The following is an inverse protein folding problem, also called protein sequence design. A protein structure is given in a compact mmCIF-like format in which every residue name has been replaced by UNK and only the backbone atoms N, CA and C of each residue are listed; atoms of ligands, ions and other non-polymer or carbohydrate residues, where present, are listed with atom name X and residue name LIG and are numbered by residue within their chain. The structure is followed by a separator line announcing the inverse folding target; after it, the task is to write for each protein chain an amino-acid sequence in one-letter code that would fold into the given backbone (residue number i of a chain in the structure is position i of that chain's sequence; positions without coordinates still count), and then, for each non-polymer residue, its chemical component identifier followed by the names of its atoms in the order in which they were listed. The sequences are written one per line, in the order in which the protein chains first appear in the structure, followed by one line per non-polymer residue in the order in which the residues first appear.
data_IF_245252549562
#
_entry.id   IF_245252549562
#
_cell.length_a   1.000
_cell.length_b   1.000
_cell.length_c   1.000
_cell.angle_alpha   90.00
_cell.angle_beta   90.00
_cell.angle_gamma   90.00
#
_symmetry.space_group_name_H-M   'P 1'
#
loop_
_entity.id
_entity.type
_entity.pdbx_description
1 polymer ?
#
# COMPACT_ATOMS: atom_id res chain seq x y z
N UNK A 1 -7.60 -17.40 -5.92
CA UNK A 1 -7.62 -16.06 -4.85
C UNK A 1 -9.19 -15.67 -4.75
N UNK A 2 -9.56 -15.39 -3.99
CA UNK A 2 -10.72 -14.55 -3.52
C UNK A 2 -10.97 -12.97 -3.70
N UNK A 3 -9.50 -12.73 -3.56
CA UNK A 3 -9.26 -10.61 -3.04
C UNK A 3 -9.29 -10.04 -4.25
N UNK A 4 -8.12 -10.76 -5.35
CA UNK A 4 -8.21 -9.92 -6.67
C UNK A 4 -9.38 -9.28 -7.36
N UNK A 5 -10.66 -10.67 -7.58
CA UNK A 5 -11.90 -9.96 -8.55
C UNK A 5 -12.82 -9.28 -7.13
N UNK A 6 -12.76 -9.33 -5.58
CA UNK A 6 -13.52 -8.61 -5.37
C UNK A 6 -12.55 -7.48 -5.61
N UNK A 7 -11.30 -7.03 -5.41
CA UNK A 7 -10.90 -5.44 -5.22
C UNK A 7 -11.30 -4.87 -6.42
N UNK A 8 -11.12 -5.55 -7.86
CA UNK A 8 -11.50 -5.23 -9.15
C UNK A 8 -12.95 -4.81 -9.21
N UNK A 9 -14.09 -5.29 -8.65
CA UNK A 9 -14.99 -5.64 -8.92
C UNK A 9 -15.55 -4.45 -7.84
N UNK A 10 -14.99 -3.95 -6.74
CA UNK A 10 -15.73 -3.11 -5.64
C UNK A 10 -15.23 -1.89 -6.20
N UNK A 11 -13.86 -1.69 -6.52
CA UNK A 11 -13.49 -0.39 -7.30
C UNK A 11 -13.75 0.09 -8.29
N UNK A 12 -14.67 -0.72 -9.06
CA UNK A 12 -15.04 -0.05 -10.64
C UNK A 12 -16.54 -0.09 -10.41
N UNK A 13 -17.10 -0.98 -9.74
CA UNK A 13 -18.28 -0.11 -9.27
C UNK A 13 -18.28 0.91 -8.36
N UNK A 14 -17.42 1.04 -7.52
CA UNK A 14 -17.64 1.77 -6.02
C UNK A 14 -17.34 3.41 -6.73
N UNK A 15 -16.32 3.36 -8.20
CA UNK A 15 -15.79 4.75 -8.54
C UNK A 15 -16.71 5.03 -9.43
N UNK A 16 -17.37 3.79 -10.30
CA UNK A 16 -18.34 4.08 -11.35
C UNK A 16 -19.42 4.96 -10.65
N UNK A 17 -19.94 4.83 -9.67
CA UNK A 17 -21.17 5.06 -8.70
C UNK A 17 -20.66 7.16 -8.30
N UNK A 18 -19.38 7.41 -8.37
CA UNK A 18 -19.38 8.57 -7.46
C UNK A 18 -19.76 9.95 -8.66
N UNK A 19 -19.69 9.13 -9.99
CA UNK A 19 -20.49 10.31 -10.97
C UNK A 19 -19.48 11.84 -11.68
N UNK A 20 -18.50 12.02 -10.35
CA UNK A 20 -17.36 13.12 -11.10
C UNK A 20 -16.07 12.26 -10.41
N UNK A 21 -14.96 12.66 -11.80
CA UNK A 21 -13.81 12.40 -11.41
C UNK A 21 -12.82 13.86 -10.58
N UNK A 22 -13.51 14.41 -10.15
CA UNK A 22 -13.10 15.13 -9.85
C UNK A 22 -13.24 15.66 -8.31
N UNK A 23 -14.28 14.91 -8.04
CA UNK A 23 -14.63 14.40 -6.28
C UNK A 23 -14.08 13.20 -6.12
N UNK A 24 -14.23 12.35 -6.99
CA UNK A 24 -12.89 11.18 -6.73
C UNK A 24 -11.68 11.33 -6.03
N UNK A 25 -10.78 12.44 -6.62
CA UNK A 25 -9.73 13.33 -6.87
C UNK A 25 -9.69 13.80 -4.96
N UNK A 26 -10.69 14.69 -4.61
CA UNK A 26 -10.92 15.16 -3.40
C UNK A 26 -11.26 13.96 -2.61
N UNK A 27 -11.92 12.65 -2.67
CA UNK A 27 -11.81 11.63 -1.74
C UNK A 27 -10.30 11.21 -1.69
N UNK A 28 -9.66 10.66 -2.89
CA UNK A 28 -8.62 10.30 -2.53
C UNK A 28 -6.95 11.18 -2.00
N UNK A 29 -7.03 12.44 -1.95
CA UNK A 29 -6.16 13.61 -1.07
C UNK A 29 -7.20 13.38 0.48
N UNK A 30 -8.13 13.79 0.46
CA UNK A 30 -8.82 13.79 2.20
C UNK A 30 -8.41 12.07 2.72
N UNK A 31 -8.50 11.09 1.76
CA UNK A 31 -7.70 9.74 2.54
C UNK A 31 -6.37 9.27 2.59
N UNK A 32 -5.29 9.92 2.09
CA UNK A 32 -4.14 10.49 1.86
C UNK A 32 -3.47 10.83 3.30
N UNK A 33 -4.49 12.35 3.73
CA UNK A 33 -3.91 13.43 5.19
C UNK A 33 -4.86 12.38 6.00
N UNK A 34 -5.67 11.62 6.25
CA UNK A 34 -6.54 10.94 7.20
C UNK A 34 -5.42 9.53 6.99
N UNK A 35 -5.05 9.22 6.37
CA UNK A 35 -4.00 7.89 6.42
C UNK A 35 -2.39 8.32 7.44
N UNK A 36 -1.95 9.65 6.72
CA UNK A 36 -0.77 9.89 7.38
C UNK A 36 -1.06 10.45 9.11
N UNK A 37 -2.37 11.13 9.11
CA UNK A 37 -2.33 11.62 10.83
C UNK A 37 -2.66 9.48 11.45
N UNK A 38 -3.77 9.49 11.27
CA UNK A 38 -3.90 8.27 11.86
C UNK A 38 -2.14 7.36 11.90
N UNK A 39 -1.94 6.78 10.73
CA UNK A 39 -0.74 6.08 10.99
C UNK A 39 0.79 7.11 12.17
N UNK A 40 0.73 8.26 11.73
CA UNK A 40 1.68 8.88 12.56
C UNK A 40 1.47 8.69 14.31
N UNK A 41 -0.26 9.48 14.61
CA UNK A 41 -0.60 9.04 16.12
C UNK A 41 -0.52 7.33 15.76
N UNK A 42 -0.52 6.38 15.73
CA UNK A 42 -0.13 5.30 15.91
C UNK A 42 1.15 4.59 16.01
N UNK A 43 1.84 5.44 15.51
CA UNK A 43 3.26 5.30 15.86
C UNK A 43 3.80 5.71 16.55
N UNK A 44 3.11 7.25 16.84
CA UNK A 44 4.18 7.56 18.53
C UNK A 44 3.07 7.19 19.44
N UNK A 45 2.13 6.35 19.50
CA UNK A 45 1.50 5.31 20.62
C UNK A 45 1.83 4.00 20.96
N UNK A 46 2.57 3.37 19.80
CA UNK A 46 3.30 2.59 19.94
C UNK A 46 4.58 2.59 20.45
N UNK A 47 5.34 3.31 20.13
CA UNK A 47 6.89 3.90 20.52
C UNK A 47 6.48 4.14 22.04
N UNK A 48 5.79 5.11 22.72
CA UNK A 48 5.27 5.26 24.03
C UNK A 48 4.82 3.96 24.92
N UNK A 49 4.06 3.28 24.31
CA UNK A 49 3.56 2.15 25.15
C UNK A 49 5.26 1.28 24.84
N UNK A 50 5.97 0.95 23.17
CA UNK A 50 7.07 -0.11 23.92
C UNK A 50 8.12 0.29 24.90
N UNK A 51 8.24 1.92 25.05
CA UNK A 51 9.10 2.94 25.86
C UNK A 51 8.66 2.35 27.54
N UNK A 52 7.23 2.06 27.64
CA UNK A 52 6.43 2.37 29.08
C UNK A 52 6.64 0.65 29.89
N UNK A 53 6.03 -0.20 28.80
CA UNK A 53 5.86 -1.27 29.11
C UNK A 53 7.23 -1.87 28.42
N UNK A 54 8.56 -1.88 28.21
CA UNK A 54 9.99 -2.06 27.93
C UNK A 54 10.24 -3.63 27.99
N UNK A 55 9.20 -3.91 26.56
CA UNK A 55 9.24 -5.48 26.25
C UNK A 55 10.23 -5.82 25.91
N UNK A 56 11.11 -6.78 26.84
CA UNK A 56 12.85 -7.00 26.26
C UNK A 56 13.62 -7.34 27.84
N UNK A 57 13.01 -6.05 28.78
CA UNK A 57 13.70 -7.06 29.66
C UNK A 57 13.58 -7.96 30.89
N UNK A 58 14.91 -8.38 31.05
CA UNK A 58 14.68 -9.72 31.54
C UNK A 58 14.92 -10.82 30.37
N UNK A 59 15.04 -10.26 28.96
CA UNK A 59 15.79 -11.38 27.99
C UNK A 59 17.20 -11.59 28.37
N UNK A 60 17.55 -12.67 28.72
CA UNK A 60 19.27 -13.16 28.61
C UNK A 60 19.54 -13.52 27.13
N UNK A 61 20.48 -12.15 26.98
CA UNK A 61 20.81 -12.19 25.58
C UNK A 61 21.80 -13.52 24.81
N UNK A 62 22.40 -14.18 26.35
CA UNK A 62 22.96 -15.14 25.89
C UNK A 62 22.26 -16.69 25.43
N UNK A 63 21.21 -16.37 25.82
CA UNK A 63 20.46 -17.88 25.96
C UNK A 63 19.74 -17.73 24.35
N UNK A 64 19.81 -16.78 23.89
CA UNK A 64 19.47 -16.90 22.24
C UNK A 64 20.72 -17.43 21.65
N UNK A 65 20.10 -18.31 20.58
CA UNK A 65 21.00 -19.47 20.12
C UNK A 65 21.53 -18.00 19.08
N UNK A 66 22.86 -18.23 19.11
CA UNK A 66 23.63 -17.70 18.14
C UNK A 66 22.97 -17.43 16.62
N UNK A 67 21.81 -16.64 16.23
CA UNK A 67 21.06 -16.12 15.36
C UNK A 67 21.92 -16.09 14.19
N UNK A 68 22.49 -17.03 13.42
CA UNK A 68 23.07 -16.59 12.16
C UNK A 68 22.97 -15.36 11.54
N UNK A 69 23.36 -14.17 11.75
CA UNK A 69 22.91 -12.74 11.35
C UNK A 69 23.21 -12.96 9.88
N UNK A 70 24.34 -13.63 9.21
CA UNK A 70 24.40 -13.99 7.53
C UNK A 70 23.25 -14.32 7.13
N UNK A 71 22.26 -15.00 7.39
CA UNK A 71 21.02 -15.38 7.16
C UNK A 71 20.20 -13.79 6.85
N UNK A 72 20.04 -12.65 7.90
CA UNK A 72 19.85 -11.38 7.48
C UNK A 72 20.03 -10.63 6.39
N UNK A 73 21.65 -10.94 6.92
CA UNK A 73 22.14 -9.85 5.47
C UNK A 73 21.99 -10.04 4.44
N UNK A 74 21.40 -10.88 3.43
CA UNK A 74 20.81 -10.63 2.16
C UNK A 74 19.50 -10.60 2.02
N UNK A 75 18.61 -10.68 3.24
CA UNK A 75 17.39 -9.79 3.31
C UNK A 75 17.46 -8.69 3.23
N UNK A 76 18.75 -8.00 3.81
CA UNK A 76 19.26 -6.37 4.23
C UNK A 76 18.98 -5.92 3.05
N UNK A 77 20.47 -6.47 1.97
CA UNK A 77 20.67 -6.17 0.74
C UNK A 77 19.40 -6.53 -0.31
N UNK A 78 18.68 -6.90 -0.19
CA UNK A 78 17.09 -6.91 -0.69
C UNK A 78 16.61 -5.85 -0.62
N UNK A 79 16.40 -5.40 0.89
CA UNK A 79 15.37 -4.44 1.03
C UNK A 79 15.82 -2.87 1.10
N UNK A 80 17.79 -3.06 0.92
CA UNK A 80 18.34 -1.72 0.52
C UNK A 80 18.59 -1.42 -0.92
N UNK A 81 18.67 -2.57 -1.55
CA UNK A 81 18.68 -2.38 -3.54
C UNK A 81 17.26 -2.47 -3.85
N UNK A 82 16.60 -2.72 -3.62
CA UNK A 82 15.12 -2.15 -3.79
C UNK A 82 15.10 -0.38 -3.86
N UNK A 83 16.08 0.14 -4.53
CA UNK A 83 15.05 1.70 -4.24
C UNK A 83 13.59 2.42 -3.86
N UNK A 84 13.54 1.98 -2.89
CA UNK A 84 12.19 2.56 -2.22
C UNK A 84 12.40 3.91 -2.05
N UNK A 85 12.70 4.84 -3.07
CA UNK A 85 12.51 6.35 -3.48
C UNK A 85 11.22 6.35 -3.90
N UNK A 86 10.73 7.24 -3.73
CA UNK A 86 9.32 7.90 -4.17
C UNK A 86 8.95 7.31 -5.48
N UNK A 87 9.97 7.95 -6.10
CA UNK A 87 9.57 7.65 -7.91
C UNK A 87 9.79 6.02 -8.10
N UNK A 88 10.46 4.71 -7.30
CA UNK A 88 10.27 3.97 -7.47
C UNK A 88 8.79 3.12 -7.60
N UNK A 89 8.42 3.77 -6.09
CA UNK A 89 6.90 3.21 -5.93
C UNK A 89 5.95 3.91 -6.46
N UNK A 90 5.76 4.98 -7.14
CA UNK A 90 5.02 5.49 -8.59
C UNK A 90 5.28 4.99 -9.56
N UNK A 91 6.87 4.24 -9.87
CA UNK A 91 6.66 3.94 -11.12
C UNK A 91 6.29 2.19 -10.98
N UNK A 92 6.32 1.56 -10.06
CA UNK A 92 5.12 0.32 -9.67
C UNK A 92 3.86 0.36 -9.26
N UNK A 93 3.41 1.71 -9.66
CA UNK A 93 2.07 1.43 -9.55
C UNK A 93 1.78 1.45 -11.18
N UNK A 94 2.21 1.78 -12.11
CA UNK A 94 1.54 1.24 -13.51
C UNK A 94 1.88 -0.04 -13.74
N UNK A 95 1.02 -0.69 -14.13
CA UNK A 95 1.42 -2.17 -14.73
C UNK A 95 2.32 -2.28 -15.88
N UNK A 96 2.82 -2.66 -16.39
CA UNK A 96 3.20 -3.68 -17.28
C UNK A 96 2.76 -4.72 -17.92
N UNK A 97 1.95 -5.71 -17.01
CA UNK A 97 1.06 -6.19 -17.74
C UNK A 97 0.16 -6.35 -16.60
N UNK A 98 -1.26 -6.40 -16.86
CA UNK A 98 -2.13 -6.23 -15.64
C UNK A 98 -2.37 -7.69 -15.49
N UNK A 99 -2.30 -8.12 -16.38
CA UNK A 99 -2.96 -9.90 -15.98
C UNK A 99 -1.84 -10.89 -15.40
N UNK A 100 -0.61 -10.51 -15.09
CA UNK A 100 0.59 -10.90 -14.61
C UNK A 100 0.52 -10.46 -13.30
N UNK A 101 0.42 -8.94 -13.27
CA UNK A 101 -0.03 -8.57 -11.71
C UNK A 101 -1.45 -9.13 -10.56
N UNK A 102 -2.52 -9.35 -11.77
CA UNK A 102 -4.11 -10.82 -11.02
C UNK A 102 -3.26 -11.72 -10.99
N UNK A 103 -2.33 -12.58 -11.76
CA UNK A 103 -1.96 -13.76 -11.10
C UNK A 103 -0.89 -13.52 -9.85
N UNK A 104 0.12 -12.80 -10.06
CA UNK A 104 1.01 -12.48 -9.03
C UNK A 104 0.20 -11.76 -7.58
N UNK A 105 -0.73 -11.33 -7.67
CA UNK A 105 -1.62 -10.76 -6.58
C UNK A 105 -0.72 -9.14 -6.47
N UNK A 106 0.06 -8.49 -7.21
CA UNK A 106 0.20 -7.36 -6.86
C UNK A 106 -0.55 -6.36 -6.83
N UNK A 107 -1.02 -5.59 -5.18
CA UNK A 107 -2.28 -5.14 -5.42
C UNK A 107 -2.38 -3.81 -6.12
N UNK A 108 -0.92 -2.83 -5.69
CA UNK A 108 -0.56 -1.62 -6.09
C UNK A 108 -1.59 -1.84 -7.41
N UNK A 109 -0.29 -2.71 -8.78
CA UNK A 109 -1.21 -1.75 -9.93
C UNK A 109 -2.57 -2.37 -9.70
N UNK A 110 -3.09 -3.35 -9.32
CA UNK A 110 -4.26 -4.10 -9.58
C UNK A 110 -5.54 -2.43 -8.98
N UNK A 111 -4.68 -2.24 -7.87
CA UNK A 111 -5.87 -0.98 -7.27
C UNK A 111 -5.90 0.43 -8.62
N UNK A 112 -4.59 0.49 -9.00
CA UNK A 112 -4.38 1.88 -9.64
C UNK A 112 -5.00 1.17 -11.65
N UNK A 113 -5.08 0.04 -11.96
CA UNK A 113 -5.82 0.09 -12.89
C UNK A 113 -7.37 0.44 -12.82
N UNK A 114 -7.89 -0.58 -11.93
CA UNK A 114 -9.47 -0.31 -11.58
C UNK A 114 -10.10 0.87 -11.24
N UNK A 115 -9.29 1.51 -10.64
CA UNK A 115 -9.53 3.04 -10.49
C UNK A 115 -9.59 3.78 -11.95
N UNK A 116 -8.32 3.62 -12.68
CA UNK A 116 -8.19 4.14 -14.20
C UNK A 116 -9.45 3.47 -15.23
N UNK A 117 -9.98 2.33 -14.91
CA UNK A 117 -11.02 1.69 -15.75
C UNK A 117 -12.34 1.75 -15.22
N UNK A 118 -12.34 2.34 -13.94
CA UNK A 118 -13.79 2.95 -13.43
C UNK A 118 -13.85 4.11 -13.86
N UNK A 119 -12.90 5.22 -13.91
CA UNK A 119 -12.66 6.53 -14.45
C UNK A 119 -13.07 6.46 -16.05
N UNK A 120 -12.60 5.90 -16.54
CA UNK A 120 -12.44 5.74 -17.85
C UNK A 120 -14.27 6.13 -18.53
N UNK A 121 -15.27 4.77 -18.36
CA UNK A 121 -16.40 5.67 -18.52
C UNK A 121 -17.07 6.80 -18.02
N UNK A 122 -17.11 7.89 -16.96
CA UNK A 122 -16.84 9.00 -16.47
C UNK A 122 -16.67 10.10 -17.65
N UNK A 123 -15.19 9.84 -18.11
CA UNK A 123 -14.86 11.11 -18.75
C UNK A 123 -15.01 10.85 -20.04
N UNK A 124 -15.49 9.56 -20.78
CA UNK A 124 -15.55 9.51 -22.28
C UNK A 124 -17.19 9.90 -22.39
N UNK A 125 -18.15 10.18 -21.52
CA UNK A 125 -19.74 10.68 -21.09
C UNK A 125 -19.86 12.03 -21.81
N UNK A 126 -18.80 13.24 -20.88
CA UNK A 126 -18.71 14.31 -21.48
C UNK A 126 -19.12 15.08 -20.51
N UNK A 127 -19.60 14.76 -19.12
CA UNK A 127 -19.04 15.34 -17.84
C UNK A 127 -18.24 16.35 -18.03
N UNK A 128 -17.87 17.71 -18.20
CA UNK A 128 -16.62 18.66 -17.98
C UNK A 128 -16.68 18.49 -16.47
N UNK A 129 -14.96 19.14 -15.75
CA UNK A 129 -14.71 19.02 -14.28
C UNK A 129 -15.13 20.36 -13.56
#
# INVERSE_FOLDING_TARGET
MIVVPIVISTLVVGIAGVGDAKQLGWIGAKTIIYFEVITTVAIVLGITLANVFQPGTGIDMSQLAAVDISKYQNTTAEVQSHAHGLMGTILSLVPTNIVASMAKGDMLPIIFFSVLFGLGPLLAAGDPP
#
